data_IF_554708996001
#
_entry.id   IF_554708996001
#
_cell.length_a   1.000
_cell.length_b   1.000
_cell.length_c   1.000
_cell.angle_alpha   90.00
_cell.angle_beta   90.00
_cell.angle_gamma   90.00
#
_symmetry.space_group_name_H-M   'P 1'
#
loop_
_entity.id
_entity.type
_entity.pdbx_description
1 polymer ?
#
# COMPACT_ATOMS: atom_id res chain seq x y z
N UNK A 1 -20.29 -9.83 26.19
CA UNK A 1 -19.60 -9.26 25.38
C UNK A 1 -19.40 -8.07 25.50
N UNK A 2 -17.88 -8.01 26.08
CA UNK A 2 -17.29 -6.09 25.85
C UNK A 2 -17.09 -5.42 24.26
N UNK A 3 -17.99 -4.70 24.37
CA UNK A 3 -17.89 -3.95 23.07
C UNK A 3 -16.12 -2.79 23.07
N UNK A 4 -15.16 -3.38 22.08
CA UNK A 4 -13.81 -2.52 21.64
C UNK A 4 -14.62 -1.31 21.85
N UNK A 5 -13.86 -0.33 22.54
CA UNK A 5 -14.29 0.94 22.02
C UNK A 5 -12.67 1.19 21.01
N UNK A 6 -13.51 1.81 19.99
CA UNK A 6 -12.89 2.28 18.84
C UNK A 6 -11.97 3.47 18.56
N UNK A 7 -12.71 4.34 19.52
CA UNK A 7 -12.44 5.58 19.42
C UNK A 7 -11.14 6.62 20.22
N UNK A 8 -9.87 6.06 20.40
CA UNK A 8 -8.76 6.45 19.99
C UNK A 8 -8.06 6.95 19.02
N UNK A 9 -8.18 7.81 18.82
CA UNK A 9 -7.68 9.22 17.88
C UNK A 9 -6.27 9.55 18.21
N UNK A 10 -5.44 9.24 17.54
CA UNK A 10 -3.96 9.66 17.64
C UNK A 10 -3.83 11.30 17.41
N UNK A 11 -3.42 12.29 18.27
CA UNK A 11 -3.07 13.75 18.24
C UNK A 11 -2.76 14.24 16.76
N UNK A 12 -2.08 13.19 15.86
CA UNK A 12 -1.71 13.54 14.89
C UNK A 12 -2.68 13.22 13.75
N UNK A 13 -3.47 12.45 13.99
CA UNK A 13 -4.48 12.49 12.98
C UNK A 13 -5.63 13.17 13.51
N UNK A 14 -5.76 13.66 14.60
CA UNK A 14 -6.31 15.45 14.66
C UNK A 14 -5.67 16.62 13.86
N UNK A 15 -4.43 16.51 13.99
CA UNK A 15 -3.60 17.61 13.46
C UNK A 15 -3.81 17.83 11.91
N UNK A 16 -3.85 16.21 11.42
CA UNK A 16 -4.07 16.10 9.64
C UNK A 16 -5.24 16.45 9.36
N UNK A 17 -6.34 16.14 10.13
CA UNK A 17 -7.84 16.56 9.81
C UNK A 17 -8.24 18.00 9.66
N UNK A 18 -7.51 18.94 10.77
CA UNK A 18 -7.62 20.22 10.29
C UNK A 18 -6.64 21.11 9.78
N UNK A 19 -5.18 20.12 9.27
CA UNK A 19 -4.78 20.85 8.23
C UNK A 19 -5.42 20.54 6.43
N UNK A 20 -6.01 19.26 6.67
CA UNK A 20 -6.66 19.04 5.43
C UNK A 20 -7.93 19.65 4.83
N UNK A 21 -8.59 20.32 5.87
CA UNK A 21 -9.94 21.22 6.01
C UNK A 21 -9.37 22.70 5.59
N UNK A 22 -7.99 23.55 6.07
CA UNK A 22 -7.26 24.53 5.97
C UNK A 22 -6.36 24.41 4.05
N UNK A 23 -5.82 23.27 4.09
CA UNK A 23 -5.07 22.78 2.76
C UNK A 23 -6.37 21.57 1.78
N UNK A 24 -7.36 22.31 1.00
CA UNK A 24 -8.44 21.12 0.24
C UNK A 24 -7.31 21.09 -1.15
N UNK A 25 -6.48 21.91 -1.68
CA UNK A 25 -5.43 21.82 -2.27
C UNK A 25 -5.23 19.94 -2.73
N UNK A 26 -4.59 19.63 -1.34
CA UNK A 26 -3.49 18.72 -1.19
C UNK A 26 -4.58 17.85 -0.94
N UNK A 27 -5.30 17.24 -1.24
CA UNK A 27 -6.51 15.85 -1.76
C UNK A 27 -6.18 16.50 -2.90
N UNK A 28 -6.37 17.00 -4.07
CA UNK A 28 -5.87 17.01 -5.18
C UNK A 28 -4.89 16.40 -5.47
N UNK A 29 -3.59 16.91 -4.98
CA UNK A 29 -2.35 16.40 -5.28
C UNK A 29 -1.83 15.14 -4.89
N UNK A 30 -2.65 14.45 -3.38
CA UNK A 30 -2.37 13.07 -3.22
C UNK A 30 -3.12 12.22 -3.99
N UNK A 31 -4.09 12.54 -4.91
CA UNK A 31 -4.77 11.55 -5.88
C UNK A 31 -4.04 11.26 -7.25
N UNK A 32 -3.23 12.78 -7.50
CA UNK A 32 -2.28 12.66 -8.42
C UNK A 32 -0.98 12.29 -8.60
N UNK A 33 -0.26 12.17 -6.94
CA UNK A 33 0.39 11.47 -6.81
C UNK A 33 0.01 9.91 -6.31
N UNK A 34 -0.88 9.70 -5.66
CA UNK A 34 -1.42 8.31 -6.53
C UNK A 34 -1.17 7.73 -7.57
N UNK A 35 -1.80 8.34 -8.61
CA UNK A 35 -2.36 7.77 -9.85
C UNK A 35 -0.64 7.57 -10.72
N UNK A 36 0.26 8.68 -9.88
CA UNK A 36 1.68 8.26 -11.16
C UNK A 36 2.31 7.12 -10.50
N UNK A 37 2.61 6.91 -9.20
CA UNK A 37 3.29 5.89 -8.60
C UNK A 37 2.35 4.44 -8.71
N UNK A 38 1.37 4.70 -7.95
CA UNK A 38 0.80 3.57 -7.33
C UNK A 38 -0.96 2.77 -8.45
N UNK A 39 -1.63 3.74 -9.30
CA UNK A 39 -1.93 3.43 -10.59
C UNK A 39 -1.22 3.05 -11.37
N UNK A 40 0.06 2.62 -11.20
CA UNK A 40 0.61 2.18 -12.89
C UNK A 40 -0.32 1.38 -13.77
N UNK A 41 -0.32 2.22 -14.98
CA UNK A 41 -1.38 1.05 -16.02
C UNK A 41 -0.56 -0.31 -15.76
N UNK A 42 -1.06 -1.49 -15.50
CA UNK A 42 -0.60 -2.98 -15.70
C UNK A 42 -1.17 -4.07 -17.07
N UNK A 43 0.17 -3.84 -18.02
CA UNK A 43 -0.21 -4.80 -18.76
C UNK A 43 -1.03 -6.16 -18.46
N UNK A 44 -2.31 -6.74 -18.73
CA UNK A 44 -2.82 -8.34 -18.03
C UNK A 44 -2.39 -8.69 -19.10
N UNK A 45 -1.44 -8.83 -20.33
CA UNK A 45 -1.29 -9.92 -21.43
C UNK A 45 0.19 -9.76 -20.76
N UNK A 46 1.32 -8.92 -20.50
CA UNK A 46 2.51 -9.51 -20.19
C UNK A 46 2.47 -10.06 -18.85
N UNK A 47 1.39 -9.17 -17.48
CA UNK A 47 1.65 -10.21 -16.83
C UNK A 47 0.91 -11.69 -16.68
N UNK A 48 0.10 -11.93 -17.53
CA UNK A 48 0.06 -13.47 -17.97
C UNK A 48 0.64 -14.51 -18.41
N UNK A 49 1.84 -13.68 -19.24
CA UNK A 49 2.64 -14.33 -20.06
C UNK A 49 3.82 -14.41 -19.02
N UNK A 50 4.35 -13.92 -18.02
CA UNK A 50 5.00 -13.88 -16.65
C UNK A 50 4.93 -14.67 -15.93
N UNK A 51 3.54 -14.81 -15.58
CA UNK A 51 2.48 -16.24 -14.86
C UNK A 51 2.94 -17.42 -15.49
N UNK A 52 2.59 -17.14 -16.90
CA UNK A 52 2.60 -18.86 -17.82
C UNK A 52 4.34 -18.94 -18.20
N UNK A 53 5.19 -18.12 -17.10
CA UNK A 53 6.65 -18.08 -17.58
C UNK A 53 6.94 -18.74 -16.13
N UNK A 54 6.58 -18.50 -15.19
CA UNK A 54 6.89 -18.87 -13.91
C UNK A 54 7.43 -19.95 -13.51
N UNK A 55 8.70 -20.07 -12.70
CA UNK A 55 9.69 -21.13 -13.43
C UNK A 55 9.80 -21.65 -11.27
N UNK A 56 9.33 -22.57 -10.57
CA UNK A 56 9.46 -22.66 -9.07
C UNK A 56 10.81 -22.53 -8.92
N UNK A 57 11.15 -21.74 -7.92
CA UNK A 57 12.44 -21.34 -7.27
C UNK A 57 13.05 -22.89 -6.68
N UNK A 58 14.12 -22.86 -6.93
CA UNK A 58 14.66 -24.20 -6.17
C UNK A 58 15.55 -23.45 -4.61
N UNK A 59 14.64 -24.54 -3.77
CA UNK A 59 15.10 -23.95 -2.35
C UNK A 59 16.57 -24.38 -2.46
N UNK A 60 17.38 -23.22 -1.64
CA UNK A 60 18.61 -23.22 -1.40
C UNK A 60 18.35 -23.58 0.11
N UNK A 61 19.75 -24.61 -0.42
CA UNK A 61 20.66 -26.04 1.23
C UNK A 61 21.03 -24.75 2.33
N UNK A 62 20.36 -24.12 2.77
CA UNK A 62 21.22 -23.41 3.91
C UNK A 62 21.85 -24.84 4.71
N UNK A 63 22.76 -24.84 4.87
CA UNK A 63 23.52 -25.72 5.91
C UNK A 63 23.77 -25.24 7.43
N UNK A 64 22.64 -24.97 7.67
CA UNK A 64 21.71 -25.16 9.10
C UNK A 64 22.84 -25.58 10.21
N UNK A 65 24.39 -26.48 10.36
CA UNK A 65 25.52 -27.28 11.09
C UNK A 65 25.49 -25.75 12.18
N UNK A 66 24.85 -26.14 13.33
CA UNK A 66 25.14 -25.00 14.53
C UNK A 66 25.76 -26.39 15.36
#
# INVERSE_FOLDING_TARGET
>A
MFGVNRSYVSGFGLWMKEEFVRHPEWQAGQQESRALWWDGKQDRKAQARLAAAEIRQQPYTYDVNF
#
